data_IF_953859898171
#
_entry.id   IF_953859898171
#
_cell.length_a   1.000
_cell.length_b   1.000
_cell.length_c   1.000
_cell.angle_alpha   90.00
_cell.angle_beta   90.00
_cell.angle_gamma   90.00
#
_symmetry.space_group_name_H-M   'P 1'
#
loop_
_entity.id
_entity.type
_entity.pdbx_description
1 polymer ?
#
# COMPACT_ATOMS: atom_id res chain seq x y z
N UNK A 1 -19.38 -11.83 4.51
CA UNK A 1 -18.55 -12.46 5.83
C UNK A 1 -17.95 -13.11 5.48
N UNK A 2 -16.86 -13.36 4.57
CA UNK A 2 -15.78 -14.05 4.25
C UNK A 2 -14.97 -15.16 5.45
N UNK A 3 -14.74 -16.81 5.63
CA UNK A 3 -14.23 -17.32 6.32
C UNK A 3 -12.41 -16.68 6.23
N UNK A 4 -11.98 -16.47 5.41
CA UNK A 4 -10.44 -17.07 4.79
C UNK A 4 -10.29 -15.29 5.43
N UNK A 5 -11.29 -14.41 4.78
CA UNK A 5 -10.78 -12.89 5.24
C UNK A 5 -10.60 -13.30 6.55
N UNK A 6 -11.65 -13.68 7.79
CA UNK A 6 -11.99 -13.67 9.21
C UNK A 6 -9.92 -14.23 9.46
N UNK A 7 -9.73 -15.57 8.92
CA UNK A 7 -8.56 -15.82 9.57
C UNK A 7 -7.45 -14.96 9.21
N UNK A 8 -7.08 -14.54 8.26
CA UNK A 8 -5.66 -13.66 8.15
C UNK A 8 -6.27 -12.39 8.80
N UNK A 9 -7.36 -11.72 9.05
CA UNK A 9 -7.44 -10.88 10.01
C UNK A 9 -7.33 -10.87 11.75
N UNK A 10 -7.76 -12.13 12.49
CA UNK A 10 -7.26 -12.61 13.13
C UNK A 10 -5.54 -12.91 13.07
N UNK A 11 -4.97 -13.45 12.48
CA UNK A 11 -3.44 -13.70 12.51
C UNK A 11 -3.24 -12.27 12.82
N UNK A 12 -3.35 -11.25 11.52
CA UNK A 12 -2.26 -10.32 11.48
C UNK A 12 -2.55 -9.39 13.10
N UNK A 13 -4.02 -9.55 13.72
CA UNK A 13 -4.09 -9.07 14.83
C UNK A 13 -3.74 -9.14 16.11
N UNK A 14 -3.18 -10.76 16.49
CA UNK A 14 -2.62 -11.76 17.17
C UNK A 14 -1.39 -11.76 16.88
N UNK A 15 -1.00 -11.23 15.70
CA UNK A 15 0.94 -10.57 15.73
C UNK A 15 1.44 -9.39 15.58
N UNK A 16 0.25 -8.41 15.85
CA UNK A 16 0.39 -7.35 16.26
C UNK A 16 0.68 -6.44 14.94
N UNK A 17 0.42 -6.94 13.48
CA UNK A 17 0.69 -6.40 12.09
C UNK A 17 -0.26 -5.79 12.16
N UNK A 18 0.11 -4.18 11.73
CA UNK A 18 -0.94 -3.38 11.68
C UNK A 18 -0.84 -3.12 9.87
N UNK A 19 -2.45 -3.09 9.46
CA UNK A 19 -3.21 -3.23 8.05
C UNK A 19 -4.14 -2.40 7.91
N UNK A 20 -4.16 -1.99 7.32
CA UNK A 20 -5.31 -0.86 6.19
C UNK A 20 -6.40 -2.28 5.33
N UNK A 21 -7.54 -1.95 5.67
CA UNK A 21 -8.46 -3.06 5.27
C UNK A 21 -9.67 -2.11 4.19
N UNK A 22 -9.16 -2.87 2.49
CA UNK A 22 -10.20 -2.49 1.65
C UNK A 22 -11.42 -3.38 1.91
N UNK A 23 -12.56 -2.83 1.60
CA UNK A 23 -13.85 -4.11 1.17
C UNK A 23 -13.86 -4.21 0.01
N UNK A 24 -13.97 -5.57 -0.88
CA UNK A 24 -14.16 -5.93 -1.94
C UNK A 24 -15.50 -5.29 -2.77
N UNK A 25 -16.52 -5.08 -2.05
CA UNK A 25 -17.49 -4.02 -2.50
C UNK A 25 -17.33 -2.69 -2.61
N UNK A 26 -15.86 -2.38 -2.37
CA UNK A 26 -15.46 -0.97 -3.01
C UNK A 26 -15.18 -0.85 -4.37
N UNK A 27 -15.44 0.12 -4.88
CA UNK A 27 -15.59 -0.05 -6.48
C UNK A 27 -13.71 -0.24 -6.91
N UNK A 28 -12.73 0.68 -6.23
CA UNK A 28 -11.29 0.66 -6.88
C UNK A 28 -10.57 -0.62 -6.04
N UNK A 29 -11.46 -1.21 -5.32
CA UNK A 29 -10.45 -2.48 -4.87
C UNK A 29 -11.06 -3.46 -5.59
N UNK A 30 -12.28 -3.61 -6.23
CA UNK A 30 -13.19 -4.76 -7.22
C UNK A 30 -12.34 -4.63 -8.19
N UNK A 31 -12.11 -2.93 -9.01
CA UNK A 31 -11.10 -2.94 -10.22
C UNK A 31 -9.93 -3.16 -9.58
N UNK A 32 -8.88 -2.90 -9.12
CA UNK A 32 -7.88 -3.52 -8.87
C UNK A 32 -7.86 -5.49 -8.41
N UNK A 33 -8.64 -6.15 -8.00
CA UNK A 33 -8.72 -7.36 -8.15
C UNK A 33 -9.25 -8.24 -9.45
N UNK A 34 -10.05 -7.47 -10.33
CA UNK A 34 -10.60 -7.51 -11.91
C UNK A 34 -9.27 -7.27 -12.65
N UNK A 35 -8.43 -6.35 -12.36
CA UNK A 35 -7.42 -5.64 -13.23
C UNK A 35 -6.24 -6.98 -13.05
N UNK A 36 -5.81 -7.17 -12.17
CA UNK A 36 -5.10 -8.60 -11.95
C UNK A 36 -5.20 -9.92 -11.82
N UNK A 37 -7.10 -9.96 -12.19
CA UNK A 37 -7.63 -11.56 -12.62
C UNK A 37 -7.18 -12.25 -10.96
N UNK A 38 -7.32 -11.98 -10.46
CA UNK A 38 -7.60 -12.58 -9.00
C UNK A 38 -9.10 -12.72 -8.86
N UNK A 39 -9.25 -14.05 -8.61
CA UNK A 39 -10.49 -15.09 -8.44
C UNK A 39 -10.59 -15.52 -7.33
N UNK A 40 -9.88 -15.20 -5.67
CA UNK A 40 -10.19 -15.53 -4.85
C UNK A 40 -9.44 -14.37 -3.62
N UNK A 41 -10.17 -14.59 -2.78
CA UNK A 41 -9.79 -13.52 -1.45
C UNK A 41 -9.85 -14.35 -0.03
N UNK A 42 -8.68 -13.41 1.01
CA UNK A 42 -7.58 -12.66 0.99
C UNK A 42 -6.65 -11.98 -0.23
N UNK A 43 -6.52 -11.04 -0.18
CA UNK A 43 -5.40 -10.94 -0.95
C UNK A 43 -4.87 -9.56 -0.18
N UNK A 44 -3.25 -9.88 -0.02
CA UNK A 44 -2.78 -8.73 0.51
C UNK A 44 -1.40 -7.78 -0.26
N UNK A 45 -1.65 -6.51 0.01
CA UNK A 45 -0.29 -5.77 -0.50
C UNK A 45 0.85 -5.66 0.70
N UNK A 46 1.90 -5.98 0.58
CA UNK A 46 2.45 -5.69 1.79
C UNK A 46 3.70 -5.38 0.56
N UNK A 47 4.04 -3.66 1.46
CA UNK A 47 5.00 -2.44 0.73
C UNK A 47 6.01 -2.53 1.16
N UNK A 48 7.04 -2.88 0.81
CA UNK A 48 8.76 -3.06 1.67
C UNK A 48 9.29 -1.45 0.90
N UNK A 49 10.80 -1.00 1.76
CA UNK A 49 10.99 0.49 1.07
C UNK A 49 11.32 0.58 -0.06
N UNK A 50 11.37 -0.12 -1.39
CA UNK A 50 11.80 -0.32 -2.60
C UNK A 50 10.40 -1.43 -3.30
N UNK A 51 9.95 -1.87 -2.85
CA UNK A 51 8.88 -3.74 -3.21
C UNK A 51 7.31 -3.45 -2.92
N UNK A 52 6.78 -3.57 -4.11
CA UNK A 52 5.34 -4.20 -3.05
C UNK A 52 5.34 -5.21 -4.05
N UNK A 53 4.65 -6.31 -2.80
CA UNK A 53 4.58 -7.97 -2.74
C UNK A 53 2.97 -8.34 -2.68
N UNK A 54 2.25 -8.33 -3.36
CA UNK A 54 1.06 -9.47 -3.50
C UNK A 54 0.41 -10.74 -3.29
N UNK A 55 0.28 -11.28 -2.58
CA UNK A 55 -0.15 -12.18 -2.08
C UNK A 55 -1.49 -12.77 -1.79
N UNK A 56 -2.06 -13.86 -2.62
CA UNK A 56 -3.19 -14.61 -2.42
C UNK A 56 -3.40 -15.45 -1.78
N UNK A 57 -4.84 -15.90 -1.45
CA UNK A 57 -5.16 -17.35 -0.35
C UNK A 57 -4.65 -16.61 1.21
N UNK A 58 -5.37 -17.41 1.92
CA UNK A 58 -5.23 -16.87 3.56
C UNK A 58 -3.94 -17.98 4.43
N UNK A 59 -3.91 -19.41 3.56
CA UNK A 59 -2.49 -19.92 4.00
C UNK A 59 -0.51 -18.99 3.01
N UNK A 60 -1.37 -19.14 2.30
CA UNK A 60 0.02 -18.24 1.75
C UNK A 60 0.22 -16.69 2.23
N UNK A 61 -0.41 -15.94 2.94
CA UNK A 61 -0.70 -14.66 3.71
C UNK A 61 0.40 -15.03 5.33
N UNK A 62 -0.45 -16.12 5.51
CA UNK A 62 -0.04 -16.57 6.93
C UNK A 62 1.81 -17.13 7.06
N UNK A 63 1.79 -17.96 5.79
CA UNK A 63 3.61 -18.39 5.66
C UNK A 63 4.22 -17.28 5.73
N UNK A 64 4.01 -16.87 5.06
CA UNK A 64 5.22 -15.10 4.38
C UNK A 64 5.46 -14.69 6.04
N UNK A 65 4.09 -14.19 6.71
CA UNK A 65 4.61 -13.91 8.10
C UNK A 65 5.28 -14.65 9.04
N UNK A 66 5.15 -16.00 8.95
CA UNK A 66 5.93 -16.95 9.83
C UNK A 66 7.17 -16.92 9.32
N UNK A 67 7.67 -17.16 8.01
CA UNK A 67 8.93 -17.08 7.62
C UNK A 67 9.83 -15.67 7.55
N UNK A 68 8.91 -15.28 7.51
CA UNK A 68 9.54 -13.64 7.69
C UNK A 68 10.01 -13.37 9.23
N UNK A 69 8.88 -13.81 10.44
CA UNK A 69 9.31 -13.80 11.61
C UNK A 69 10.65 -14.87 11.72
N UNK A 70 10.53 -15.67 11.33
CA UNK A 70 11.75 -17.11 11.76
C UNK A 70 13.60 -16.65 11.19
N UNK A 71 13.03 -15.46 9.76
CA UNK A 71 14.38 -14.73 9.72
C UNK A 71 14.74 -13.62 10.35
N UNK A 72 14.06 -13.03 10.95
CA UNK A 72 14.49 -11.91 12.11
C UNK A 72 14.90 -12.26 13.55
N UNK A 73 14.60 -13.65 13.68
CA UNK A 73 14.83 -14.21 15.11
C UNK A 73 16.20 -14.61 15.08
N UNK A 74 16.85 -14.52 14.15
CA UNK A 74 18.55 -14.91 14.15
C UNK A 74 19.41 -13.86 14.53
N UNK A 75 19.41 -12.79 14.26
CA UNK A 75 20.26 -11.62 14.94
C UNK A 75 20.04 -10.80 15.55
N UNK A 76 19.44 -10.56 16.75
CA UNK A 76 18.80 -9.99 17.66
C UNK A 76 19.13 -10.50 18.99
N UNK A 77 20.37 -10.33 19.08
CA UNK A 77 21.08 -10.78 20.57
C UNK A 77 22.37 -10.03 20.72
N UNK A 78 22.23 -8.70 21.05
CA UNK A 78 23.24 -7.56 21.52
C UNK A 78 22.48 -6.45 22.42
N UNK A 79 23.31 -6.10 23.54
CA UNK A 79 22.62 -5.41 24.75
C UNK A 79 23.00 -4.45 24.72
N UNK A 80 22.14 -2.82 24.81
CA UNK A 80 22.17 -1.44 25.34
C UNK A 80 23.66 -0.68 24.87
N UNK A 81 23.92 0.55 25.47
CA UNK A 81 22.72 1.35 26.21
C UNK A 81 23.20 2.89 25.90
N UNK A 82 21.63 3.54 26.20
CA UNK A 82 21.60 4.86 26.71
C UNK A 82 22.06 6.00 26.03
N UNK A 83 21.05 7.08 26.33
CA UNK A 83 21.39 8.63 26.37
C UNK A 83 21.41 9.21 24.68
N UNK A 84 20.33 10.62 24.25
CA UNK A 84 20.13 11.52 24.95
C UNK A 84 18.56 12.05 24.17
N UNK A 85 18.06 13.04 25.48
CA UNK A 85 16.98 13.84 24.29
C UNK A 85 17.67 15.45 24.63
N UNK A 86 17.44 16.51 23.80
CA UNK A 86 16.19 17.43 23.18
C UNK A 86 16.22 17.78 21.78
N UNK A 87 15.44 18.80 21.36
CA UNK A 87 14.32 19.39 21.89
C UNK A 87 13.53 19.86 20.17
N UNK A 88 12.05 20.04 20.40
CA UNK A 88 11.89 20.49 18.98
C UNK A 88 11.68 21.67 18.59
N UNK A 89 12.06 22.04 17.50
CA UNK A 89 12.19 23.43 16.65
C UNK A 89 11.05 23.29 15.44
N UNK A 90 10.05 23.54 15.07
CA UNK A 90 9.15 23.80 13.79
C UNK A 90 9.79 25.00 13.11
N UNK A 91 10.07 24.90 11.85
CA UNK A 91 10.39 26.00 10.95
C UNK A 91 9.96 25.76 9.59
N UNK A 92 8.85 26.36 8.83
CA UNK A 92 8.18 26.56 7.62
C UNK A 92 9.04 27.53 7.32
N UNK A 93 9.70 27.10 6.16
CA UNK A 93 10.02 28.12 4.94
C UNK A 93 9.86 27.95 3.95
N UNK A 94 8.66 28.34 3.23
CA UNK A 94 8.16 28.08 1.80
C UNK A 94 9.09 29.05 1.08
N UNK A 95 10.07 28.99 0.30
CA UNK A 95 10.87 29.62 -0.45
C UNK A 95 10.53 29.97 -2.17
N UNK A 96 9.65 30.78 -1.94
CA UNK A 96 8.86 31.09 -3.31
C UNK A 96 9.88 31.60 -4.24
N UNK A 97 10.19 30.76 -5.21
CA UNK A 97 11.06 31.02 -6.91
C UNK A 97 10.01 31.69 -7.38
N UNK A 98 10.41 32.72 -8.07
CA UNK A 98 9.49 33.72 -8.79
C UNK A 98 10.75 33.61 -9.95
N UNK A 99 10.85 33.39 -11.45
CA UNK A 99 11.47 33.38 -12.44
C UNK A 99 12.05 32.19 -12.65
N UNK A 100 12.48 31.66 -13.74
CA UNK A 100 12.04 31.59 -15.24
C UNK A 100 11.59 30.80 -15.94
N UNK A 101 11.36 30.61 -17.23
CA UNK A 101 10.66 30.23 -18.37
C UNK A 101 10.99 28.64 -18.67
N UNK A 102 9.69 28.02 -18.99
CA UNK A 102 9.78 26.54 -19.68
C UNK A 102 9.43 25.34 -19.48
N UNK A 103 8.84 24.60 -19.66
CA UNK A 103 9.07 23.12 -19.67
C UNK A 103 8.73 22.26 -18.61
N UNK A 104 7.63 22.56 -17.69
CA UNK A 104 7.15 21.32 -16.91
C UNK A 104 6.37 20.66 -16.82
N UNK A 105 6.97 19.58 -18.25
CA UNK A 105 5.93 18.83 -18.31
C UNK A 105 5.48 17.43 -17.33
N UNK A 106 4.52 18.26 -16.93
CA UNK A 106 3.74 17.39 -15.60
C UNK A 106 3.45 16.18 -16.19
N UNK A 107 3.45 14.94 -15.24
CA UNK A 107 3.01 13.70 -15.46
C UNK A 107 1.84 13.18 -15.99
N UNK A 108 1.81 12.81 -17.22
CA UNK A 108 0.94 13.20 -17.86
C UNK A 108 -0.21 11.66 -18.06
N UNK A 109 -1.25 11.54 -17.42
CA UNK A 109 -2.25 10.87 -17.55
C UNK A 109 -3.23 10.91 -18.48
N UNK A 110 -2.71 9.80 -19.56
CA UNK A 110 -3.02 10.12 -20.95
C UNK A 110 -4.32 10.05 -20.95
N UNK A 111 -4.94 10.88 -21.73
CA UNK A 111 -6.93 11.18 -21.82
C UNK A 111 -7.73 10.06 -22.23
N UNK A 112 -9.03 9.84 -21.99
CA UNK A 112 -9.96 9.09 -21.96
C UNK A 112 -10.03 8.62 -23.59
N UNK A 113 -9.72 7.21 -24.40
CA UNK A 113 -9.66 7.08 -25.76
C UNK A 113 -11.53 6.92 -25.91
N UNK A 114 -12.19 7.90 -26.19
CA UNK A 114 -13.57 7.46 -27.53
C UNK A 114 -14.56 7.20 -26.25
N UNK A 115 -15.25 8.78 -25.92
CA UNK A 115 -16.10 8.87 -26.04
C UNK A 115 -17.05 9.27 -27.05
N UNK A 116 -17.93 8.48 -27.66
CA UNK A 116 -18.57 8.24 -29.42
C UNK A 116 -19.42 9.44 -29.23
N UNK A 117 -19.44 10.26 -30.48
CA UNK A 117 -19.79 11.38 -31.12
C UNK A 117 -20.96 11.33 -31.65
N UNK A 118 -22.21 11.66 -30.83
CA UNK A 118 -23.54 12.25 -31.82
C UNK A 118 -24.03 13.26 -30.68
N UNK A 119 -23.70 14.67 -30.92
CA UNK A 119 -25.05 15.35 -30.76
C UNK A 119 -25.05 16.48 -31.81
N UNK A 120 -25.96 16.53 -32.35
CA UNK A 120 -26.34 17.53 -34.03
C UNK A 120 -26.97 18.41 -32.92
N UNK A 121 -27.03 19.64 -33.10
CA UNK A 121 -28.01 20.35 -33.07
C UNK A 121 -28.66 21.04 -34.25
N UNK A 122 -29.81 21.43 -33.54
CA UNK A 122 -31.09 21.72 -34.41
C UNK A 122 -32.01 22.77 -33.43
#
# INVERSE_FOLDING_TARGET
TCPHCKKVKAYLKEQHIDFTKLDIDDIEARNFATFLNFKTIPILLVKDAKNVQIINGDNNIIEYFENKNETINMEDSVQVEDSATVEDDSSDNSQLINGDEEDDEGCGFVSLTKLESNCSKE
#
